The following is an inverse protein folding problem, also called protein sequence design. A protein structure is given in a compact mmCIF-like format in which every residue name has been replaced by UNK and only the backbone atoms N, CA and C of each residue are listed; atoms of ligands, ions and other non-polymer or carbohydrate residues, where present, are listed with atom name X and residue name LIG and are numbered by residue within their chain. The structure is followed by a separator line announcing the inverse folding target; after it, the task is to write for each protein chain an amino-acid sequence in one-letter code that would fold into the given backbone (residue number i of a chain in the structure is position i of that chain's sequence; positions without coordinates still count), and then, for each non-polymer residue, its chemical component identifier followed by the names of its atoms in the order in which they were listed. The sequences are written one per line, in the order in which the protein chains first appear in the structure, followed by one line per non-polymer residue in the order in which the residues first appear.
data_IF_799624451610
#
_entry.id   IF_799624451610
#
_cell.length_a   1.000
_cell.length_b   1.000
_cell.length_c   1.000
_cell.angle_alpha   90.00
_cell.angle_beta   90.00
_cell.angle_gamma   90.00
#
_symmetry.space_group_name_H-M   'P 1'
#
loop_
_entity.id
_entity.type
_entity.pdbx_description
1 polymer ?
#
# COMPACT_ATOMS: atom_id res chain seq x y z
N UNK A 1 -17.31 5.17 2.35
CA UNK A 1 -16.65 4.91 1.13
C UNK A 1 -15.97 5.80 1.00
N UNK A 2 -16.46 7.56 1.10
CA UNK A 2 -16.56 9.07 1.18
C UNK A 2 -15.37 9.35 1.77
N UNK A 3 -15.51 9.06 3.30
CA UNK A 3 -14.45 8.69 4.31
C UNK A 3 -13.25 8.58 4.49
N UNK A 4 -13.58 6.90 3.87
CA UNK A 4 -11.85 5.86 3.84
C UNK A 4 -11.25 6.62 2.34
N UNK A 5 -11.66 6.87 1.38
CA UNK A 5 -11.20 7.53 0.53
C UNK A 5 -10.46 9.15 0.60
N UNK A 6 -11.10 9.78 1.75
CA UNK A 6 -10.37 11.25 2.07
C UNK A 6 -9.57 10.62 2.86
N UNK A 7 -9.42 9.51 3.76
CA UNK A 7 -8.33 9.21 4.73
C UNK A 7 -7.09 8.65 3.85
N UNK A 8 -7.54 7.71 3.05
CA UNK A 8 -6.28 7.15 1.97
C UNK A 8 -6.21 8.47 0.85
N UNK A 9 -6.38 9.61 0.46
CA UNK A 9 -6.22 10.46 0.03
C UNK A 9 -5.35 11.48 0.80
N UNK A 10 -5.33 11.32 2.16
CA UNK A 10 -4.64 12.03 3.61
C UNK A 10 -3.27 11.35 3.63
N UNK A 11 -3.41 10.14 2.98
CA UNK A 11 -2.03 9.00 3.82
C UNK A 11 -1.38 9.19 2.09
N UNK A 12 -1.77 9.22 0.98
CA UNK A 12 -0.82 9.29 -0.31
C UNK A 12 0.02 10.56 -0.47
N UNK A 13 -0.99 12.10 0.38
CA UNK A 13 -0.34 13.11 -0.31
C UNK A 13 0.63 13.54 0.89
N UNK A 14 0.53 12.38 2.49
CA UNK A 14 1.71 12.30 3.46
C UNK A 14 2.54 11.55 2.38
N UNK A 15 2.87 10.75 2.22
CA UNK A 15 3.95 9.91 1.15
C UNK A 15 4.85 10.95 0.30
N UNK A 16 3.84 11.75 -0.76
CA UNK A 16 4.64 12.26 -1.50
C UNK A 16 5.45 13.34 -0.71
N UNK A 17 4.67 14.21 0.38
CA UNK A 17 5.63 14.92 1.16
C UNK A 17 6.89 14.13 1.64
N UNK A 18 7.23 13.36 1.87
CA UNK A 18 7.76 12.47 2.02
C UNK A 18 9.01 11.54 1.16
N UNK A 19 7.93 11.85 0.18
CA UNK A 19 9.15 11.44 -0.90
C UNK A 19 10.12 12.67 -1.39
N UNK A 20 9.40 13.83 -1.25
CA UNK A 20 9.73 15.26 -2.11
C UNK A 20 11.01 15.47 -0.89
N UNK A 21 10.82 15.18 0.33
CA UNK A 21 11.55 15.58 1.34
C UNK A 21 12.85 14.65 1.46
N UNK A 22 12.78 13.61 0.82
CA UNK A 22 13.61 12.57 0.58
C UNK A 22 13.92 12.33 -0.72
N UNK A 23 14.04 13.25 -1.83
CA UNK A 23 14.35 12.68 -3.02
C UNK A 23 15.81 12.33 -3.40
N UNK A 24 16.63 13.18 -2.29
CA UNK A 24 18.02 12.93 -2.63
C UNK A 24 18.37 11.94 -1.82
N UNK A 25 17.83 11.08 -0.42
CA UNK A 25 18.25 10.34 0.24
C UNK A 25 18.50 8.97 -0.31
N UNK A 26 19.58 8.35 -1.24
CA UNK A 26 20.33 7.43 -1.32
C UNK A 26 20.07 6.10 -0.42
N UNK A 27 19.21 4.89 -1.03
CA UNK A 27 19.65 3.66 -0.20
C UNK A 27 19.92 2.31 -1.05
N UNK A 28 20.14 1.36 -0.29
CA UNK A 28 20.18 0.61 -1.62
C UNK A 28 18.40 -0.02 -1.58
N UNK A 29 18.40 -0.57 -3.10
CA UNK A 29 16.76 -1.42 -3.47
C UNK A 29 17.47 -2.85 -3.54
N UNK A 30 16.27 -3.55 -2.79
CA UNK A 30 16.22 -5.13 -2.15
C UNK A 30 15.85 -5.73 -3.09
N UNK A 31 15.62 -6.71 -4.00
CA UNK A 31 14.38 -7.65 -4.46
C UNK A 31 14.83 -9.33 -3.61
N UNK A 32 14.25 -9.80 -2.46
CA UNK A 32 13.93 -10.85 -2.20
C UNK A 32 15.03 -10.70 -0.97
N UNK A 33 14.85 -9.30 -0.42
CA UNK A 33 15.57 -9.11 0.92
C UNK A 33 17.42 -8.87 0.24
N UNK A 34 17.87 -9.29 -0.56
CA UNK A 34 18.93 -9.25 -1.20
C UNK A 34 19.75 -7.67 -2.09
N UNK A 35 20.24 -7.38 -1.56
CA UNK A 35 20.80 -5.75 -2.46
C UNK A 35 20.97 -6.09 -4.01
N UNK A 36 20.31 -5.04 -4.54
CA UNK A 36 19.97 -4.94 -5.89
C UNK A 36 20.76 -3.90 -6.41
N UNK A 37 20.10 -2.84 -6.67
CA UNK A 37 20.55 -1.73 -7.32
C UNK A 37 20.29 -0.32 -6.42
N UNK A 38 20.93 0.64 -6.06
CA UNK A 38 20.74 1.80 -5.61
C UNK A 38 19.47 2.76 -6.11
N UNK A 39 18.74 3.73 -5.31
CA UNK A 39 17.75 4.08 -5.57
C UNK A 39 17.46 5.16 -4.41
N UNK A 40 16.27 5.99 -4.42
CA UNK A 40 16.31 7.21 -3.77
C UNK A 40 14.81 6.85 -2.59
N UNK A 41 14.99 7.28 -1.03
CA UNK A 41 13.49 7.40 -0.56
C UNK A 41 12.38 8.03 -1.52
N UNK A 42 13.12 8.87 -1.78
CA UNK A 42 12.07 10.21 -2.79
C UNK A 42 11.27 9.09 -3.44
N UNK A 43 12.05 7.57 -4.39
CA UNK A 43 11.16 7.02 -5.68
C UNK A 43 10.21 5.85 -4.68
N UNK A 44 11.03 5.36 -3.52
CA UNK A 44 10.22 4.46 -2.93
C UNK A 44 8.93 5.02 -2.29
N UNK A 45 8.90 6.66 -1.50
CA UNK A 45 7.67 6.71 -0.98
C UNK A 45 6.51 6.94 -1.67
N UNK A 46 7.49 7.13 -2.94
CA UNK A 46 6.35 7.93 -4.29
C UNK A 46 5.69 6.64 -4.95
N UNK A 47 6.58 5.46 -4.91
CA UNK A 47 6.06 4.14 -5.25
C UNK A 47 4.69 3.44 -4.02
N UNK A 48 5.01 4.23 -2.95
CA UNK A 48 3.71 3.46 -1.82
C UNK A 48 2.69 4.72 -2.49
N UNK A 49 2.73 5.76 -2.67
CA UNK A 49 1.41 6.20 -2.95
C UNK A 49 1.12 6.03 -4.08
N UNK A 50 1.75 6.08 -5.34
CA UNK A 50 1.16 5.75 -6.48
C UNK A 50 0.58 3.92 -6.34
N UNK A 51 0.72 3.07 -5.54
CA UNK A 51 0.21 2.20 -5.07
C UNK A 51 -0.74 2.14 -4.77
N UNK A 52 -1.05 3.10 -3.91
CA UNK A 52 -2.29 3.38 -2.94
C UNK A 52 -3.29 4.46 -3.45
N UNK A 53 -2.85 4.85 -4.99
CA UNK A 53 -3.72 6.03 -5.47
C UNK A 53 -4.49 4.91 -6.32
N UNK A 54 -4.02 4.05 -7.13
CA UNK A 54 -4.98 2.94 -7.46
C UNK A 54 -6.13 2.28 -7.22
N UNK A 55 -5.84 2.21 -5.03
CA UNK A 55 -7.24 1.90 -4.58
C UNK A 55 -8.08 3.10 -4.22
N UNK A 56 -8.01 4.33 -5.19
CA UNK A 56 -9.23 4.84 -4.60
C UNK A 56 -10.14 4.84 -5.91
N UNK A 57 -9.35 4.48 -7.63
CA UNK A 57 -10.02 4.29 -8.47
C UNK A 57 -10.79 3.07 -8.36
N UNK A 58 -10.18 1.88 -7.59
CA UNK A 58 -10.63 0.48 -7.95
C UNK A 58 -12.09 0.85 -6.78
N UNK A 59 -11.82 1.30 -5.70
CA UNK A 59 -13.17 1.39 -4.46
C UNK A 59 -14.07 2.50 -5.19
N UNK A 60 -13.90 3.66 -5.82
CA UNK A 60 -14.93 4.14 -7.08
C UNK A 60 -15.68 3.43 -7.95
N UNK A 61 -15.32 2.32 -8.56
CA UNK A 61 -15.70 1.25 -9.96
C UNK A 61 -16.69 0.62 -8.45
N UNK A 62 -16.17 -0.14 -7.92
CA UNK A 62 -16.43 -1.36 -7.03
C UNK A 62 -17.82 -0.37 -6.56
N UNK A 63 -17.83 0.46 -6.15
CA UNK A 63 -18.87 0.86 -4.90
C UNK A 63 -20.47 1.37 -5.86
N UNK A 64 -20.05 1.72 -7.19
CA UNK A 64 -21.04 1.82 -7.99
C UNK A 64 -22.23 0.81 -8.55
N UNK A 65 -21.13 -0.63 -8.49
CA UNK A 65 -22.36 -1.79 -8.03
C UNK A 65 -23.53 -1.77 -7.21
N UNK A 66 -23.58 -0.86 -6.00
CA UNK A 66 -24.15 -0.66 -4.91
C UNK A 66 -25.49 -0.08 -5.52
N UNK A 67 -25.31 0.99 -6.55
CA UNK A 67 -26.08 1.63 -6.72
C UNK A 67 -27.14 1.34 -7.49
N UNK A 68 -27.17 0.05 -7.79
CA UNK A 68 -28.49 -0.99 -8.42
C UNK A 68 -29.33 -1.58 -7.16
N UNK A 69 -30.53 -1.16 -6.80
CA UNK A 69 -31.12 -1.84 -5.55
C UNK A 69 -32.41 -2.54 -5.78
N UNK A 70 -32.75 -3.42 -5.08
CA UNK A 70 -33.96 -4.11 -5.06
C UNK A 70 -35.00 -3.64 -4.53
N UNK A 71 -35.19 -2.26 -4.19
CA UNK A 71 -36.18 -1.69 -3.06
C UNK A 71 -37.79 -1.94 -4.09
N UNK A 72 -38.62 -1.95 -3.78
CA UNK A 72 -39.79 -2.35 -4.55
C UNK A 72 -40.23 -3.78 -4.68
N UNK A 73 -38.91 -4.92 -4.87
CA UNK A 73 -39.34 -6.22 -5.38
C UNK A 73 -40.39 -7.25 -4.35
N UNK A 74 -40.55 -6.35 -3.18
CA UNK A 74 -41.43 -7.29 -1.93
C UNK A 74 -40.88 -8.22 -1.41
N UNK A 75 -41.48 -9.32 -1.40
CA UNK A 75 -41.41 -10.75 -1.46
C UNK A 75 -40.23 -11.07 -1.65
N UNK A 76 -40.20 -11.43 -2.96
CA UNK A 76 -39.36 -12.10 -3.80
C UNK A 76 -39.39 -11.63 -4.97
N UNK A 77 -39.33 -10.14 -5.60
CA UNK A 77 -38.79 -9.33 -6.54
C UNK A 77 -40.12 -9.18 -7.47
N UNK A 78 -41.15 -9.77 -7.15
CA UNK A 78 -42.14 -10.11 -7.87
C UNK A 78 -42.89 -8.45 -7.67
N UNK A 79 -42.98 -7.82 -6.72
CA UNK A 79 -43.51 -5.94 -6.24
C UNK A 79 -44.82 -6.65 -5.68
N UNK A 80 -45.23 -7.74 -5.26
CA UNK A 80 -46.70 -8.50 -4.97
C UNK A 80 -46.94 -7.36 -4.08
N UNK A 81 -48.18 -6.31 -3.88
CA UNK A 81 -48.89 -5.51 -3.05
C UNK A 81 -47.87 -4.22 -3.00
N UNK A 82 -46.68 -3.93 -3.79
CA UNK A 82 -46.26 -2.46 -4.28
C UNK A 82 -47.12 -1.57 -4.97
N UNK A 83 -46.86 -0.38 -4.52
CA UNK A 83 -47.84 0.42 -5.29
C UNK A 83 -47.39 0.72 -6.54
N UNK A 84 -47.70 1.00 -7.82
CA UNK A 84 -47.44 1.26 -9.22
C UNK A 84 -46.55 2.48 -8.84
N UNK A 85 -45.03 1.57 -9.63
CA UNK A 85 -43.89 3.81 -9.82
C UNK A 85 -42.87 3.43 -8.25
N UNK A 86 -43.90 2.65 -7.29
CA UNK A 86 -43.15 2.36 -6.21
C UNK A 86 -41.16 2.62 -6.12
N UNK A 87 -40.96 1.71 -6.44
CA UNK A 87 -39.73 1.06 -6.66
C UNK A 87 -38.47 2.01 -7.48
N UNK A 88 -39.39 2.82 -8.47
CA UNK A 88 -38.11 4.21 -9.31
C UNK A 88 -38.20 5.29 -8.47
N UNK A 89 -39.65 5.35 -7.91
CA UNK A 89 -39.68 6.61 -7.00
C UNK A 89 -38.86 6.83 -5.27
N UNK A 90 -38.42 5.55 -5.02
CA UNK A 90 -37.70 5.06 -4.05
C UNK A 90 -36.53 5.12 -4.57
N UNK A 91 -35.55 4.78 -5.50
CA UNK A 91 -34.32 5.08 -6.32
C UNK A 91 -34.25 6.97 -6.58
N UNK A 92 -34.79 6.74 -7.09
CA UNK A 92 -35.17 8.62 -7.35
C UNK A 92 -34.76 9.44 -5.97
N UNK A 93 -35.63 9.52 -5.20
CA UNK A 93 -35.53 9.59 -3.74
C UNK A 93 -34.09 10.05 -3.23
N UNK A 94 -33.66 8.21 -2.90
CA UNK A 94 -32.30 8.12 -2.28
C UNK A 94 -31.14 8.93 -3.24
N UNK A 95 -31.43 8.97 -4.82
CA UNK A 95 -30.33 9.88 -5.44
C UNK A 95 -30.33 10.95 -5.07
N UNK A 96 -31.32 11.97 -4.79
CA UNK A 96 -31.37 13.27 -4.35
C UNK A 96 -31.22 13.10 -2.88
N UNK A 97 -31.20 12.32 -2.23
CA UNK A 97 -30.89 12.72 -0.50
C UNK A 97 -29.30 12.29 -0.54
N UNK A 98 -29.13 11.53 -1.15
CA UNK A 98 -27.65 10.92 -0.94
C UNK A 98 -26.35 11.64 -2.20
N UNK A 99 -26.98 12.19 -3.21
CA UNK A 99 -26.45 13.38 -4.44
C UNK A 99 -25.56 11.69 -5.34
N UNK A 100 -26.03 10.78 -5.05
CA UNK A 100 -25.32 9.61 -5.79
C UNK A 100 -26.56 9.11 -6.64
N UNK A 101 -26.12 8.27 -8.22
CA UNK A 101 -27.31 8.14 -8.80
C UNK A 101 -28.00 6.40 -8.94
N UNK A 102 -28.81 6.07 -7.87
CA UNK A 102 -29.07 4.79 -7.46
C UNK A 102 -30.14 4.52 -8.80
N UNK A 103 -30.02 3.54 -9.11
CA UNK A 103 -31.39 3.14 -10.33
C UNK A 103 -31.80 1.73 -9.25
N UNK A 104 -33.19 1.60 -9.72
CA UNK A 104 -33.75 0.15 -9.69
C UNK A 104 -33.43 -1.01 -10.66
N UNK A 105 -33.26 -2.22 -9.58
CA UNK A 105 -32.66 -3.31 -10.39
C UNK A 105 -33.66 -3.43 -12.04
N UNK A 106 -32.88 -4.24 -13.18
CA UNK A 106 -33.54 -4.58 -14.22
C UNK A 106 -34.64 -5.85 -13.97
N UNK A 107 -33.69 -6.57 -13.29
CA UNK A 107 -34.76 -8.40 -12.49
C UNK A 107 -34.93 -7.77 -11.01
N UNK A 108 -36.05 -7.70 -10.66
CA UNK A 108 -35.76 -7.60 -9.19
C UNK A 108 -35.90 -9.03 -8.43
N UNK A 109 -36.57 -9.49 -9.57
CA UNK A 109 -36.79 -11.59 -8.64
C UNK A 109 -34.90 -12.04 -8.50
N UNK A 110 -34.29 -11.73 -9.66
CA UNK A 110 -32.62 -11.89 -9.26
C UNK A 110 -31.78 -11.37 -8.23
N UNK A 111 -32.08 -9.80 -8.35
CA UNK A 111 -31.74 -8.86 -7.54
C UNK A 111 -32.12 -8.88 -5.89
N UNK A 112 -33.14 -9.63 -5.72
CA UNK A 112 -33.52 -9.85 -4.22
C UNK A 112 -32.70 -11.00 -3.57
N UNK A 113 -32.40 -12.27 -4.32
CA UNK A 113 -31.04 -13.16 -3.41
C UNK A 113 -29.67 -12.62 -3.71
N UNK A 114 -29.24 -11.62 -4.99
CA UNK A 114 -27.82 -11.39 -5.17
C UNK A 114 -27.17 -10.52 -3.97
N UNK A 115 -26.44 -10.99 -3.81
CA UNK A 115 -24.92 -10.10 -2.78
C UNK A 115 -23.62 -9.90 -3.64
N UNK A 116 -23.92 -10.15 -4.94
CA UNK A 116 -22.60 -10.25 -5.64
C UNK A 116 -21.92 -8.81 -5.43
N UNK A 117 -22.60 -7.60 -5.03
CA UNK A 117 -22.27 -6.27 -5.49
C UNK A 117 -21.64 -6.22 -3.92
N UNK A 118 -21.96 -6.31 -2.99
CA UNK A 118 -20.96 -6.67 -1.64
C UNK A 118 -19.57 -7.47 -1.49
N UNK A 119 -19.97 -8.42 -1.76
CA UNK A 119 -18.78 -9.58 -2.13
C UNK A 119 -17.72 -8.81 -3.51
N UNK A 120 -17.66 -8.04 -4.26
CA UNK A 120 -16.63 -7.03 -5.12
C UNK A 120 -16.92 -5.88 -4.38
N UNK A 121 -17.30 -5.27 -3.72
CA UNK A 121 -16.71 -3.83 -2.98
C UNK A 121 -15.62 -4.59 -1.68
N UNK A 122 -16.23 -5.89 -1.15
CA UNK A 122 -15.44 -6.19 0.07
C UNK A 122 -14.30 -6.70 -0.46
N UNK A 123 -14.13 -7.69 -1.76
CA UNK A 123 -12.73 -7.39 -2.42
C UNK A 123 -11.62 -6.52 -2.54
N UNK A 124 -12.13 -5.59 -3.30
CA UNK A 124 -12.00 -4.12 -2.89
C UNK A 124 -11.01 -3.77 -1.73
N UNK A 125 -11.67 -3.79 -0.81
CA UNK A 125 -11.14 -3.68 0.33
C UNK A 125 -10.09 -4.41 1.02
N UNK A 126 -10.62 -5.63 0.83
CA UNK A 126 -9.37 -6.68 0.88
C UNK A 126 -8.15 -6.47 0.05
N UNK A 127 -8.30 -5.76 -0.90
CA UNK A 127 -7.12 -5.75 -2.03
C UNK A 127 -6.17 -4.27 -1.29
N UNK A 128 -7.02 -3.11 -1.07
CA UNK A 128 -6.43 -2.00 -0.36
C UNK A 128 -5.44 -2.48 1.27
N UNK A 129 -6.28 -3.40 2.17
CA UNK A 129 -5.55 -4.19 3.30
C UNK A 129 -4.17 -4.86 2.62
N UNK A 130 -4.26 -5.54 1.81
CA UNK A 130 -3.55 -6.25 1.30
C UNK A 130 -1.99 -5.48 0.89
N UNK A 131 -2.37 -4.43 0.07
CA UNK A 131 -1.50 -3.17 -0.23
C UNK A 131 -0.59 -2.75 1.04
N UNK A 132 -2.14 -2.24 1.78
CA UNK A 132 -0.98 -1.45 3.03
C UNK A 132 -0.87 -2.09 4.37
N UNK A 133 -0.80 -3.49 4.18
CA UNK A 133 0.22 -4.38 5.47
C UNK A 133 0.87 -4.28 4.40
N UNK A 134 1.58 -4.28 3.37
CA UNK A 134 2.94 -4.82 2.55
C UNK A 134 3.73 -3.82 3.13
N UNK A 135 2.83 -2.40 2.77
CA UNK A 135 3.79 -0.78 2.95
C UNK A 135 4.33 -0.95 4.61
N UNK A 136 3.58 -1.78 5.61
CA UNK A 136 3.72 -1.62 6.91
C UNK A 136 4.86 -2.62 7.28
N UNK A 137 4.72 -3.64 6.53
CA UNK A 137 5.98 -4.63 6.85
C UNK A 137 7.20 -3.86 6.30
N UNK A 138 7.15 -3.51 5.02
CA UNK A 138 8.46 -2.68 4.96
C UNK A 138 9.01 -1.36 5.62
N UNK A 139 7.88 -0.45 6.26
CA UNK A 139 8.59 0.19 7.04
C UNK A 139 9.04 -0.21 8.46
N UNK A 140 8.33 -1.27 8.68
CA UNK A 140 8.79 -2.25 10.15
C UNK A 140 10.39 -2.75 9.65
N UNK A 141 10.44 -2.90 8.64
CA UNK A 141 11.48 -4.06 8.22
C UNK A 141 13.08 -3.15 7.88
N UNK A 142 12.59 -1.70 7.49
CA UNK A 142 13.54 -0.54 7.69
C UNK A 142 13.92 -0.17 8.75
N UNK A 143 12.95 0.03 9.46
CA UNK A 143 13.05 0.70 10.93
C UNK A 143 13.42 -0.56 12.12
N UNK A 144 14.18 -1.41 11.60
CA UNK A 144 14.60 -2.55 12.04
C UNK A 144 16.25 -2.23 12.89
N UNK A 145 16.23 -2.68 14.36
CA UNK A 145 17.88 -2.57 14.82
C UNK A 145 17.25 -1.54 15.90
N UNK A 146 17.88 -0.42 16.50
CA UNK A 146 18.91 0.49 15.24
C UNK A 146 20.15 -0.22 15.23
N UNK A 147 20.44 -1.14 15.84
CA UNK A 147 22.43 -1.48 15.51
C UNK A 147 22.65 -3.00 14.80
N UNK A 148 21.17 -3.95 15.06
CA UNK A 148 21.33 -5.17 14.69
C UNK A 148 20.07 -5.00 13.96
N UNK A 149 19.94 -4.48 12.81
CA UNK A 149 18.88 -4.45 11.89
C UNK A 149 19.19 -3.01 10.81
N UNK A 150 18.34 -3.56 9.79
CA UNK A 150 18.67 -1.91 8.98
C UNK A 150 18.73 -0.43 8.97
N UNK A 151 17.91 -0.25 10.17
CA UNK A 151 18.06 1.15 10.55
C UNK A 151 17.69 2.23 9.37
N UNK A 152 17.77 1.74 8.29
CA UNK A 152 16.95 3.10 7.34
C UNK A 152 16.29 4.44 7.74
N UNK A 153 15.23 3.94 8.15
CA UNK A 153 13.99 5.09 8.83
C UNK A 153 14.32 4.85 10.26
N UNK A 154 13.97 6.16 10.71
CA UNK A 154 13.37 5.87 12.30
C UNK A 154 11.36 6.52 12.31
N UNK A 155 11.01 5.90 12.74
CA UNK A 155 9.64 5.77 12.91
C UNK A 155 9.24 6.49 14.84
N UNK A 156 8.13 7.42 14.45
CA UNK A 156 8.19 8.58 15.91
C UNK A 156 7.76 7.48 16.64
N UNK A 157 8.91 7.27 18.38
CA UNK A 157 7.97 6.75 19.29
C UNK A 157 7.16 7.36 20.07
N UNK A 158 5.90 5.81 19.79
CA UNK A 158 4.60 6.13 20.38
C UNK A 158 4.17 5.26 21.81
N UNK A 159 5.01 4.44 22.14
CA UNK A 159 4.94 3.54 23.24
C UNK A 159 5.92 3.31 24.08
N UNK A 160 6.18 3.00 24.99
CA UNK A 160 7.12 2.50 25.53
C UNK A 160 7.80 0.89 25.27
N UNK A 161 8.52 0.89 24.54
CA UNK A 161 9.10 -0.72 24.16
C UNK A 161 9.07 -1.90 24.40
N UNK A 162 9.23 -1.83 26.05
CA UNK A 162 9.29 -2.72 27.15
C UNK A 162 9.52 -2.37 28.39
N UNK A 163 8.70 -3.04 29.14
CA UNK A 163 9.14 -2.87 30.69
C UNK A 163 10.61 -3.00 31.21
N UNK A 164 11.31 -3.92 30.53
CA UNK A 164 12.71 -4.76 30.74
C UNK A 164 13.76 -4.39 29.31
N UNK A 165 13.40 -3.50 28.83
CA UNK A 165 14.33 -3.12 28.05
C UNK A 165 14.52 -1.70 27.50
N UNK A 166 15.02 -0.92 28.92
CA UNK A 166 14.75 0.46 28.52
C UNK A 166 15.21 1.00 26.85
N UNK A 167 14.58 2.04 26.64
CA UNK A 167 15.14 3.02 25.01
C UNK A 167 14.59 2.19 24.04
N UNK A 168 14.33 1.24 24.36
CA UNK A 168 13.29 -0.07 22.94
C UNK A 168 12.42 0.92 22.46
N UNK A 169 12.32 0.86 21.04
CA UNK A 169 11.04 1.82 20.50
C UNK A 169 10.55 0.69 19.61
N UNK A 170 9.39 -0.15 19.57
CA UNK A 170 8.42 -1.06 18.88
C UNK A 170 7.76 0.12 17.29
N UNK A 171 7.70 -0.83 16.32
CA UNK A 171 6.91 0.23 15.32
C UNK A 171 5.18 -0.34 15.64
N UNK A 172 5.20 0.20 16.72
CA UNK A 172 3.30 -0.51 17.15
C UNK A 172 2.40 0.29 16.14
N UNK A 173 2.83 1.25 15.45
CA UNK A 173 1.63 1.74 14.62
C UNK A 173 1.12 0.92 13.29
N UNK A 174 2.69 0.83 12.65
CA UNK A 174 2.51 -0.04 11.78
C UNK A 174 2.06 -1.43 11.96
N UNK A 175 1.83 -2.15 13.61
CA UNK A 175 1.93 -3.15 13.84
C UNK A 175 0.20 -3.44 13.54
N UNK A 176 -0.40 -2.08 14.09
CA UNK A 176 -1.69 -2.45 14.89
C UNK A 176 -2.46 -1.79 13.31
N UNK A 177 -1.83 -1.24 12.44
CA UNK A 177 -2.15 -1.01 11.31
C UNK A 177 -2.20 -2.62 10.66
N UNK A 178 -1.00 -3.46 10.17
CA UNK A 178 -1.50 -4.87 10.22
C UNK A 178 -2.67 -5.41 10.50
N UNK A 179 -2.46 -5.72 11.79
CA UNK A 179 -3.92 -6.19 12.39
C UNK A 179 -5.27 -5.68 11.87
N UNK A 180 -5.20 -4.38 11.59
CA UNK A 180 -6.45 -4.27 11.28
C UNK A 180 -6.95 -4.55 9.97
N UNK A 181 -6.16 -4.63 8.83
CA UNK A 181 -5.81 -5.03 7.71
C UNK A 181 -5.71 -6.67 7.44
N UNK A 182 -5.51 -7.38 8.51
CA UNK A 182 -6.00 -9.19 8.44
C UNK A 182 -7.22 -9.08 9.05
N UNK A 183 -8.06 -8.29 10.07
CA UNK A 183 -9.56 -8.36 10.13
C UNK A 183 -9.78 -8.17 9.25
N UNK A 184 -9.93 -7.13 8.10
CA UNK A 184 -10.14 -6.70 7.12
C UNK A 184 -10.39 -7.88 5.77
N UNK A 185 -9.47 -8.52 6.11
CA UNK A 185 -9.26 -9.75 4.89
C UNK A 185 -10.57 -10.84 5.48
N UNK A 186 -10.04 -11.16 7.07
CA UNK A 186 -11.20 -12.29 7.86
C UNK A 186 -12.18 -11.83 7.46
N UNK A 187 -12.88 -10.47 6.95
CA UNK A 187 -14.16 -10.13 6.99
C UNK A 187 -14.57 -10.28 5.60
N UNK A 188 -13.85 -10.17 4.61
CA UNK A 188 -13.95 -10.46 3.14
C UNK A 188 -14.61 -12.02 2.89
N UNK A 189 -13.74 -12.64 3.69
CA UNK A 189 -14.25 -14.43 3.86
C UNK A 189 -15.43 -14.58 4.28
N UNK A 190 -15.67 -14.38 5.66
CA UNK A 190 -16.59 -14.34 6.00
C UNK A 190 -18.15 -13.33 5.33
N UNK A 191 -17.96 -12.32 4.59
CA UNK A 191 -18.92 -11.94 3.26
C UNK A 191 -18.87 -13.32 2.10
N UNK A 192 -17.78 -13.40 1.83
CA UNK A 192 -18.14 -14.32 0.83
C UNK A 192 -19.07 -15.79 1.21
N UNK A 193 -18.61 -16.24 2.74
CA UNK A 193 -19.73 -17.53 2.88
C UNK A 193 -20.90 -16.70 3.02
N UNK A 194 -21.54 -15.88 3.80
CA UNK A 194 -22.52 -15.45 4.10
C UNK A 194 -23.49 -14.98 2.28
N UNK A 195 -22.31 -14.52 1.68
CA UNK A 195 -23.30 -14.35 0.29
C UNK A 195 -23.63 -15.43 -0.89
N UNK A 196 -22.49 -16.54 -0.35
CA UNK A 196 -22.60 -18.20 -0.60
C UNK A 196 -23.76 -18.98 -0.45
N UNK A 197 -24.35 -18.35 1.09
CA UNK A 197 -25.44 -19.26 2.03
C UNK A 197 -26.57 -18.59 1.75
N UNK A 198 -26.75 -17.94 0.52
CA UNK A 198 -28.17 -17.91 0.49
C UNK A 198 -28.98 -19.08 -0.47
N UNK A 199 -30.11 -18.62 -0.27
CA UNK A 199 -30.85 -20.01 -0.72
C UNK A 199 -32.54 -19.76 -1.34
N UNK A 200 -32.71 -19.74 -2.79
CA UNK A 200 -34.01 -19.89 -3.65
C UNK A 200 -33.72 -17.97 -3.49
N UNK A 201 -34.90 -17.36 -3.60
CA UNK A 201 -35.07 -15.94 -3.93
C UNK A 201 -34.84 -14.75 -2.62
N UNK A 202 -33.91 -15.19 -1.74
CA UNK A 202 -33.83 -14.32 -0.95
C UNK A 202 -32.54 -14.97 -0.05
N UNK A 203 -31.40 -13.79 0.11
CA UNK A 203 -30.15 -14.34 1.20
C UNK A 203 -30.58 -13.75 2.69
N UNK A 204 -30.77 -14.35 3.48
CA UNK A 204 -30.95 -14.11 5.03
C UNK A 204 -29.77 -13.75 5.88
N UNK A 205 -28.62 -13.98 5.40
CA UNK A 205 -27.22 -13.73 6.00
C UNK A 205 -26.37 -11.90 5.45
N UNK A 206 -27.44 -11.68 5.23
CA UNK A 206 -27.56 -10.03 4.97
C UNK A 206 -26.85 -9.14 6.08
N UNK A 207 -27.25 -9.52 7.14
CA UNK A 207 -27.18 -8.63 9.01
C UNK A 207 -25.53 -8.33 9.20
N UNK A 208 -25.04 -9.87 8.58
CA UNK A 208 -23.17 -10.01 8.87
C UNK A 208 -22.70 -9.24 7.87
N UNK A 209 -23.13 -9.41 6.19
CA UNK A 209 -22.23 -8.74 5.52
C UNK A 209 -22.64 -7.35 5.76
N UNK A 210 -23.27 -6.80 5.93
CA UNK A 210 -23.55 -5.20 6.57
C UNK A 210 -22.68 -5.01 7.65
N UNK A 211 -22.76 -5.62 8.79
CA UNK A 211 -21.49 -6.06 10.24
C UNK A 211 -20.16 -5.88 9.55
N UNK A 212 -20.11 -6.79 8.96
CA UNK A 212 -18.64 -7.07 8.32
C UNK A 212 -18.13 -5.72 7.39
N UNK A 213 -18.68 -5.07 6.16
CA UNK A 213 -18.81 -3.90 5.11
C UNK A 213 -18.12 -2.78 6.57
N UNK A 214 -19.29 -2.73 7.60
CA UNK A 214 -19.28 -1.78 8.19
C UNK A 214 -17.80 -1.36 8.75
N UNK A 215 -17.68 -2.94 9.37
CA UNK A 215 -16.68 -2.78 10.57
C UNK A 215 -15.51 -2.56 9.65
N UNK A 216 -14.94 -3.30 8.61
CA UNK A 216 -14.07 -2.97 7.90
C UNK A 216 -13.43 -1.56 7.10
N UNK A 217 -14.65 -0.62 7.04
CA UNK A 217 -14.84 0.69 6.67
C UNK A 217 -14.25 1.68 7.46
N UNK A 218 -14.77 1.49 9.14
CA UNK A 218 -14.75 2.31 10.21
C UNK A 218 -12.83 1.80 10.70
N UNK A 219 -12.93 0.55 11.04
CA UNK A 219 -11.21 0.15 11.15
C UNK A 219 -10.31 0.61 10.31
N UNK A 220 -10.17 0.13 8.75
CA UNK A 220 -9.29 0.79 8.01
C UNK A 220 -9.80 2.24 7.84
N UNK A 221 -10.44 2.72 7.85
CA UNK A 221 -10.33 4.76 7.60
C UNK A 221 -9.55 5.15 8.52
N UNK A 222 -9.80 4.78 10.31
CA UNK A 222 -9.56 4.75 11.65
C UNK A 222 -7.25 4.51 11.56
N UNK A 223 -7.29 3.51 10.68
CA UNK A 223 -6.03 3.14 10.98
C UNK A 223 -5.50 3.52 9.43
N UNK A 224 -5.85 4.08 8.92
CA UNK A 224 -5.19 5.09 7.70
C UNK A 224 -5.14 6.69 8.37
N UNK A 225 -5.92 7.21 9.01
CA UNK A 225 -5.91 8.18 9.89
C UNK A 225 -4.68 8.07 10.96
N UNK A 226 -4.63 6.98 11.88
CA UNK A 226 -3.52 7.19 13.05
C UNK A 226 -2.19 6.93 11.99
N UNK A 227 -2.01 5.41 11.08
CA UNK A 227 -0.96 5.84 10.17
C UNK A 227 -0.34 7.15 9.36
N UNK A 228 -1.22 7.75 9.00
CA UNK A 228 -0.55 9.41 8.58
C UNK A 228 0.03 9.93 9.62
N UNK A 229 -0.76 10.61 10.44
CA UNK A 229 -0.49 11.33 11.79
C UNK A 229 0.59 11.01 12.49
N UNK A 230 0.24 9.55 12.90
CA UNK A 230 1.21 8.80 14.16
C UNK A 230 2.62 8.39 13.42
N UNK A 231 2.77 8.21 12.13
CA UNK A 231 3.82 7.23 11.78
C UNK A 231 4.32 8.22 11.00
N UNK A 232 3.63 8.44 8.90
CA UNK A 232 4.02 8.40 8.47
C UNK A 232 4.79 9.94 8.53
N UNK A 233 4.09 10.99 8.43
CA UNK A 233 4.40 12.65 8.80
C UNK A 233 5.98 12.53 9.77
N UNK A 234 6.03 11.97 10.54
CA UNK A 234 7.33 11.65 11.49
C UNK A 234 8.46 11.04 11.51
N UNK A 235 8.35 10.35 9.94
CA UNK A 235 9.49 9.54 9.51
C UNK A 235 10.67 10.09 9.40
N UNK A 236 12.01 9.72 9.69
CA UNK A 236 12.85 10.16 9.31
C UNK A 236 13.99 9.30 8.51
N UNK A 237 14.89 9.77 7.78
CA UNK A 237 15.89 9.02 6.79
C UNK A 237 17.28 8.39 7.70
N UNK A 238 18.00 7.93 7.78
CA UNK A 238 19.55 7.97 8.10
C UNK A 238 20.15 7.41 7.05
N UNK A 239 20.24 8.80 6.25
CA UNK A 239 21.06 8.86 4.99
C UNK A 239 22.48 8.49 5.40
N UNK A 240 23.12 8.97 6.20
CA UNK A 240 24.39 8.23 6.62
C UNK A 240 24.77 6.88 6.40
N UNK A 241 24.11 6.21 6.84
CA UNK A 241 23.55 4.60 7.38
C UNK A 241 23.54 4.02 5.91
N UNK A 242 22.40 4.74 5.19
CA UNK A 242 21.79 4.16 3.65
C UNK A 242 23.18 4.75 2.58
N UNK A 243 23.70 5.24 3.06
CA UNK A 243 24.94 5.64 1.93
C UNK A 243 25.91 4.80 2.61
N UNK A 244 26.09 4.53 3.40
CA UNK A 244 27.67 3.69 4.23
C UNK A 244 26.96 2.13 3.26
N UNK A 245 25.63 1.44 3.52
CA UNK A 245 25.10 0.24 2.75
C UNK A 245 25.65 0.21 1.91
N UNK A 246 24.76 1.55 0.97
CA UNK A 246 24.81 1.33 -0.74
C UNK A 246 26.74 1.20 -1.11
N UNK A 247 27.80 1.68 -0.32
CA UNK A 247 29.18 1.81 -0.65
C UNK A 247 29.23 0.88 -0.35
N UNK A 248 29.15 0.44 0.46
CA UNK A 248 29.95 -1.32 0.52
C UNK A 248 29.47 -2.24 0.20
N UNK A 249 27.75 -2.37 -0.44
CA UNK A 249 27.58 -3.34 -1.09
C UNK A 249 28.12 -3.78 -2.59
N UNK A 250 28.22 -4.86 -3.08
CA UNK A 250 28.42 -5.31 -4.55
C UNK A 250 27.75 -5.27 -5.24
N UNK A 251 26.06 -4.79 -4.76
CA UNK A 251 25.28 -4.45 -6.09
C UNK A 251 25.58 -2.95 -6.98
N UNK A 252 26.21 -2.47 -6.17
CA UNK A 252 26.66 -1.19 -6.92
C UNK A 252 27.08 -1.44 -8.15
N UNK A 253 28.20 -2.28 -8.52
CA UNK A 253 28.67 -3.15 -9.48
C UNK A 253 28.11 -3.15 -10.54
N UNK A 254 26.17 -3.36 -10.57
CA UNK A 254 25.26 -3.62 -11.13
C UNK A 254 24.84 -1.86 -12.16
N UNK A 255 25.05 -1.01 -11.12
CA UNK A 255 25.04 0.24 -11.34
C UNK A 255 25.94 1.14 -12.59
N UNK A 256 27.10 0.74 -12.01
CA UNK A 256 28.32 1.02 -13.13
C UNK A 256 28.27 -0.33 -14.26
N UNK A 257 27.91 -1.23 -14.73
CA UNK A 257 28.07 -1.70 -15.54
C UNK A 257 27.71 -0.66 -17.09
N UNK A 258 26.49 -0.19 -17.07
CA UNK A 258 26.36 1.11 -18.49
C UNK A 258 27.90 1.52 -18.70
N UNK A 259 28.39 1.80 -17.58
CA UNK A 259 29.37 2.57 -17.76
C UNK A 259 30.86 2.20 -17.80
N UNK A 260 31.75 1.22 -16.90
CA UNK A 260 32.52 0.47 -17.03
C UNK A 260 32.64 -0.86 -17.95
N UNK A 261 31.07 -1.44 -18.20
CA UNK A 261 30.80 -2.99 -19.22
C UNK A 261 31.19 -3.87 -18.54
N UNK A 262 30.58 -4.80 -18.52
CA UNK A 262 30.34 -5.82 -18.02
C UNK A 262 31.45 -7.07 -17.33
N UNK A 263 32.39 -7.32 -18.53
CA UNK A 263 33.68 -7.81 -18.31
C UNK A 263 34.55 -7.46 -17.21
N UNK A 264 34.57 -5.97 -16.83
CA UNK A 264 35.13 -5.38 -15.48
C UNK A 264 34.21 -5.29 -14.21
N UNK A 265 32.88 -5.06 -14.65
CA UNK A 265 31.85 -5.19 -13.70
C UNK A 265 32.09 -6.71 -12.66
N UNK A 266 32.38 -7.43 -13.40
CA UNK A 266 32.27 -9.12 -13.04
C UNK A 266 33.68 -8.97 -12.19
N UNK A 267 34.51 -8.55 -13.04
CA UNK A 267 35.81 -8.60 -12.11
C UNK A 267 36.20 -8.15 -11.34
N UNK A 268 35.44 -6.71 -10.42
CA UNK A 268 35.45 -5.85 -9.60
C UNK A 268 34.30 -6.31 -8.41
N UNK A 269 33.32 -7.04 -9.00
CA UNK A 269 32.40 -8.07 -8.10
C UNK A 269 32.70 -9.33 -7.39
N UNK A 270 34.01 -10.06 -7.95
CA UNK A 270 34.49 -11.13 -7.55
C UNK A 270 35.60 -10.70 -6.70
N UNK A 271 36.28 -10.11 -7.01
CA UNK A 271 37.26 -9.33 -6.00
C UNK A 271 36.69 -8.95 -5.01
N UNK A 272 35.64 -8.03 -4.97
CA UNK A 272 35.00 -7.41 -3.79
C UNK A 272 34.42 -9.08 -3.03
N UNK A 273 33.77 -9.50 -3.66
CA UNK A 273 33.00 -11.13 -2.96
C UNK A 273 34.14 -11.92 -1.88
N UNK A 274 35.60 -11.84 -2.96
CA UNK A 274 36.68 -13.01 -2.16
C UNK A 274 36.97 -11.67 -1.26
N UNK A 275 37.49 -10.87 -1.40
CA UNK A 275 38.34 -9.96 -0.12
C UNK A 275 37.49 -9.35 0.84
N UNK A 276 36.65 -9.32 0.17
CA UNK A 276 35.55 -8.41 1.46
C UNK A 276 35.82 -7.06 1.56
N UNK A 277 36.30 -6.23 0.29
CA UNK A 277 36.49 -5.18 0.23
C UNK A 277 35.13 -4.26 -0.38
N UNK A 278 34.95 -3.15 -0.41
CA UNK A 278 34.27 -2.32 -1.00
C UNK A 278 34.62 -2.33 -2.37
N UNK A 279 33.27 -2.47 -3.25
CA UNK A 279 33.40 -2.42 -4.68
C UNK A 279 33.89 -0.59 -4.88
N UNK A 280 33.48 0.07 -3.70
CA UNK A 280 33.89 1.62 -4.06
C UNK A 280 35.56 1.66 -3.91
N UNK A 281 35.97 1.04 -2.92
CA UNK A 281 37.29 1.28 -3.06
C UNK A 281 37.98 0.64 -4.12
N UNK A 282 38.12 -0.39 -4.40
CA UNK A 282 38.36 -1.36 -5.89
C UNK A 282 38.57 -0.56 -6.75
N UNK A 283 37.17 0.38 -7.46
CA UNK A 283 37.16 0.90 -8.20
C UNK A 283 38.08 2.39 -8.38
N UNK A 284 37.97 2.93 -7.59
CA UNK A 284 38.93 4.09 -7.08
C UNK A 284 40.61 3.33 -7.14
N UNK A 285 40.56 2.44 -6.56
CA UNK A 285 42.29 2.18 -6.25
C UNK A 285 42.55 1.40 -7.51
N UNK A 286 42.11 0.61 -8.65
CA UNK A 286 42.23 0.67 -9.67
C UNK A 286 42.03 1.23 -11.25
N UNK A 287 42.27 2.49 -10.78
CA UNK A 287 41.79 3.89 -11.20
C UNK A 287 40.64 3.44 -12.49
N UNK A 288 39.66 2.58 -12.30
CA UNK A 288 38.31 2.35 -12.78
C UNK A 288 38.39 3.25 -13.57
N UNK A 289 37.30 4.30 -12.35
CA UNK A 289 36.65 5.49 -11.94
C UNK A 289 37.84 6.58 -11.19
N UNK A 290 37.29 7.42 -11.49
CA UNK A 290 37.77 9.02 -10.15
C UNK A 290 36.79 8.67 -9.49
N UNK A 291 36.99 9.52 -8.10
CA UNK A 291 36.08 9.80 -7.37
C UNK A 291 34.89 10.79 -7.71
N UNK A 292 34.74 11.34 -8.17
CA UNK A 292 34.14 12.09 -8.70
C UNK A 292 33.10 11.44 -9.96
N UNK A 293 33.80 10.92 -10.63
CA UNK A 293 32.94 10.15 -11.52
C UNK A 293 32.02 8.80 -11.01
N UNK A 294 32.56 8.71 -10.36
CA UNK A 294 31.72 7.13 -9.19
C UNK A 294 30.49 7.92 -8.42
N UNK A 295 30.71 8.83 -7.48
CA UNK A 295 30.20 9.59 -6.45
C UNK A 295 28.66 10.12 -7.82
N UNK A 296 28.96 10.56 -8.68
CA UNK A 296 28.03 11.37 -10.43
C UNK A 296 27.19 9.96 -10.76
N UNK A 297 28.00 8.69 -10.64
CA UNK A 297 27.36 7.39 -11.08
C UNK A 297 26.58 6.50 -10.22
N UNK A 298 26.80 7.31 -8.42
CA UNK A 298 25.94 6.96 -7.43
C UNK A 298 24.76 7.72 -6.99
N UNK A 299 24.95 9.30 -7.99
CA UNK A 299 23.86 9.99 -7.79
C UNK A 299 22.54 9.29 -7.94
N UNK A 300 21.59 10.23 -6.91
CA UNK A 300 19.89 9.11 -7.26
C UNK A 300 19.48 9.85 -7.99
N UNK A 301 19.85 10.70 -8.78
CA UNK A 301 19.28 11.19 -10.17
C UNK A 301 19.84 10.56 -11.10
N UNK A 302 21.18 10.13 -11.04
CA UNK A 302 21.44 9.23 -12.16
C UNK A 302 20.92 7.72 -12.45
N UNK A 303 20.95 7.30 -11.51
CA UNK A 303 20.33 5.87 -11.30
C UNK A 303 18.83 6.20 -11.85
N UNK A 304 18.34 6.87 -10.96
CA UNK A 304 16.59 7.28 -11.42
C UNK A 304 16.12 7.44 -12.66
N UNK A 305 17.30 7.05 -13.72
CA UNK A 305 16.59 8.02 -14.98
C UNK A 305 15.67 6.71 -15.51
N UNK A 306 15.23 5.92 -15.01
CA UNK A 306 14.46 4.65 -16.11
C UNK A 306 12.84 4.70 -16.15
N UNK A 307 12.21 5.55 -15.34
CA UNK A 307 11.21 6.13 -15.29
C UNK A 307 10.56 7.08 -16.54
N UNK A 308 11.29 7.99 -17.48
CA UNK A 308 10.60 8.88 -18.12
C UNK A 308 10.86 8.60 -19.89
N UNK A 309 11.60 7.48 -19.59
CA UNK A 309 11.63 7.33 -21.41
C UNK A 309 11.81 5.90 -21.94
N UNK A 310 10.40 5.21 -21.71
CA UNK A 310 10.23 4.37 -22.44
C UNK A 310 8.64 4.99 -23.64
N UNK A 311 9.07 4.55 -24.90
CA UNK A 311 8.01 5.08 -25.58
C UNK A 311 6.87 5.22 -25.39
#
# INVERSE_FOLDING_TARGET
NTHLVGALTGLISAFRYKADEYSDAIKMGRTQLQDAVPMSFGQEFNAYANNLEEEILNLKRNVKLLHEINMGGTAIGTGLNAVPGFAKLCAANLSKLTGENFETATDLVEATPDTGAYVSYSSALKRLAVKLSKICNDLRLMASGPRCGLNEINLPPKAPGSSIMPGKVNPVIPEVTNQVCFKVIGNDTTISFAAEAGQLELNVMEPIITESLFESLTWMKNAIETLTSECILGITVNKERCYEMVKNSIGIVTALNPIIGYKKSTKVAKEAHETGRSVYDIVIEQGIMSKEELDKALDPNAVSYTHLTLP
#
